data_IF_594679276675
#
_entry.id   IF_594679276675
#
_cell.length_a   1.000
_cell.length_b   1.000
_cell.length_c   1.000
_cell.angle_alpha   90.00
_cell.angle_beta   90.00
_cell.angle_gamma   90.00
#
_symmetry.space_group_name_H-M   'P 1'
#
loop_
_entity.id
_entity.type
_entity.pdbx_description
1 polymer ?
#
# COMPACT_ATOMS: atom_id res chain seq x y z
N UNK A 1 -12.61 -19.87 0.38
CA UNK A 1 -11.18 -18.45 0.68
C UNK A 1 -11.78 -17.92 -0.97
N UNK A 2 -12.21 -16.79 -0.88
CA UNK A 2 -12.02 -16.28 -2.38
C UNK A 2 -10.85 -15.63 -2.58
N UNK A 3 -10.59 -16.19 -4.03
CA UNK A 3 -9.47 -16.00 -4.63
C UNK A 3 -9.27 -14.32 -4.51
N UNK A 4 -7.73 -14.18 -5.20
CA UNK A 4 -7.35 -12.90 -4.36
C UNK A 4 -6.63 -12.60 -6.24
N UNK A 5 -7.26 -11.55 -7.43
CA UNK A 5 -6.79 -11.58 -8.38
C UNK A 5 -5.70 -10.84 -8.10
N UNK A 6 -5.68 -9.64 -7.52
CA UNK A 6 -4.58 -8.82 -7.20
C UNK A 6 -5.38 -8.20 -5.88
N UNK A 7 -3.82 -6.84 -6.06
CA UNK A 7 -4.29 -6.11 -4.77
C UNK A 7 -3.57 -4.65 -5.44
N UNK A 8 -4.17 -3.77 -4.78
CA UNK A 8 -4.21 -1.86 -4.72
C UNK A 8 -3.64 -1.46 -3.54
N UNK A 9 -2.48 -0.90 -3.67
CA UNK A 9 -2.08 -0.41 -2.59
C UNK A 9 -1.95 0.86 -2.19
N UNK A 10 -2.60 2.04 -1.73
CA UNK A 10 -2.59 2.80 -2.31
C UNK A 10 -2.46 4.04 -1.33
N UNK A 11 -1.25 5.21 -1.41
CA UNK A 11 -0.38 5.77 -0.40
C UNK A 11 -1.45 7.24 -0.58
N UNK A 12 -1.40 7.42 1.05
CA UNK A 12 -2.36 8.95 1.44
C UNK A 12 -1.35 9.84 0.85
N UNK A 13 -0.60 10.04 -0.13
CA UNK A 13 0.49 10.89 -0.56
C UNK A 13 -0.39 11.23 -2.45
N UNK A 14 0.29 12.68 -2.91
CA UNK A 14 -0.18 12.44 -4.42
C UNK A 14 1.10 12.27 -4.80
N UNK A 15 1.24 12.13 -5.91
CA UNK A 15 2.37 11.32 -7.02
C UNK A 15 2.54 12.99 -7.96
N UNK A 16 3.95 12.89 -8.20
CA UNK A 16 4.27 14.07 -9.48
C UNK A 16 5.87 13.52 -9.98
N UNK A 17 5.93 14.53 -11.28
CA UNK A 17 6.82 14.12 -12.34
C UNK A 17 8.51 13.97 -12.10
N UNK A 18 8.64 14.22 -10.63
CA UNK A 18 10.72 14.39 -10.17
C UNK A 18 10.25 12.93 -9.16
N UNK A 19 10.21 11.86 -10.40
CA UNK A 19 10.75 9.71 -9.95
C UNK A 19 10.94 9.59 -8.84
N UNK A 20 10.08 9.05 -8.38
CA UNK A 20 9.84 7.47 -7.62
C UNK A 20 10.43 8.69 -5.95
N UNK A 21 9.35 9.18 -5.93
CA UNK A 21 9.10 9.72 -4.63
C UNK A 21 10.38 9.66 -3.42
N UNK A 22 10.86 11.11 -3.68
CA UNK A 22 11.86 11.05 -2.02
C UNK A 22 10.97 10.82 -1.35
N UNK A 23 11.15 9.82 -0.44
CA UNK A 23 10.87 10.19 0.61
C UNK A 23 10.41 11.30 1.35
N UNK A 24 9.01 11.58 1.31
CA UNK A 24 9.40 14.00 1.46
C UNK A 24 9.51 13.91 2.97
N UNK A 25 10.17 14.40 3.06
CA UNK A 25 10.96 14.92 4.41
C UNK A 25 10.06 15.49 5.06
N UNK A 26 8.78 15.01 5.74
CA UNK A 26 7.74 15.47 6.30
C UNK A 26 8.28 15.49 8.03
N UNK A 27 9.52 14.21 8.22
CA UNK A 27 9.65 14.60 9.75
C UNK A 27 10.03 15.69 10.17
N UNK A 28 10.32 16.66 9.01
CA UNK A 28 10.87 17.61 9.72
C UNK A 28 9.84 19.22 9.33
N UNK A 29 8.69 18.98 8.55
CA UNK A 29 7.85 20.22 8.39
C UNK A 29 6.40 19.67 8.61
N UNK A 30 5.80 18.47 9.51
CA UNK A 30 4.88 18.74 10.12
C UNK A 30 3.68 18.62 9.27
N UNK A 31 3.92 17.20 7.96
CA UNK A 31 3.10 16.78 6.93
C UNK A 31 2.77 14.92 7.65
N UNK A 32 1.68 15.23 7.23
CA UNK A 32 0.94 13.61 7.86
C UNK A 32 1.81 12.26 7.17
N UNK A 33 2.31 11.41 8.19
CA UNK A 33 3.22 10.26 8.30
C UNK A 33 2.27 8.97 7.15
N UNK A 34 2.75 8.83 6.28
CA UNK A 34 1.90 8.08 5.31
C UNK A 34 2.76 6.65 5.92
N UNK A 35 2.05 6.02 6.53
CA UNK A 35 2.58 4.47 6.88
C UNK A 35 3.31 3.54 5.85
N UNK A 36 2.41 3.35 4.87
CA UNK A 36 2.57 2.64 3.70
C UNK A 36 4.18 3.48 3.05
N UNK A 37 4.35 4.28 2.81
CA UNK A 37 5.45 4.75 2.73
C UNK A 37 6.48 4.16 3.54
N UNK A 38 6.08 4.24 4.62
CA UNK A 38 7.14 3.50 5.63
C UNK A 38 7.33 1.77 5.43
N UNK A 39 6.39 1.64 5.12
CA UNK A 39 6.44 -0.17 4.65
C UNK A 39 7.26 -0.02 3.66
N UNK A 40 7.15 0.30 2.30
CA UNK A 40 7.38 0.56 0.93
C UNK A 40 8.99 0.97 0.63
N UNK A 41 9.68 2.26 1.31
CA UNK A 41 10.84 2.88 1.28
C UNK A 41 11.54 3.07 2.79
N UNK A 42 12.64 3.19 2.14
CA UNK A 42 13.80 4.13 3.42
C UNK A 42 13.37 5.48 2.67
N UNK A 43 14.32 6.06 3.66
CA UNK A 43 14.30 7.67 3.61
C UNK A 43 14.96 7.97 2.15
N UNK A 44 15.63 7.44 1.34
CA UNK A 44 16.13 7.99 0.19
C UNK A 44 15.99 6.94 -1.31
N UNK A 45 15.23 5.49 -1.33
CA UNK A 45 14.75 5.04 -2.27
C UNK A 45 13.99 3.80 -1.82
N UNK A 46 13.04 3.14 -2.45
CA UNK A 46 11.92 2.10 -2.10
C UNK A 46 13.36 1.15 -1.05
N UNK A 47 12.69 0.40 -0.34
CA UNK A 47 13.08 -1.31 0.45
C UNK A 47 13.71 -1.91 -0.23
N UNK A 48 14.49 -2.40 -0.48
CA UNK A 48 14.73 -3.88 -1.44
C UNK A 48 13.84 -5.14 -1.19
N UNK A 49 14.07 -5.41 0.16
CA UNK A 49 12.89 -6.25 1.39
C UNK A 49 11.81 -6.15 0.37
N UNK A 50 10.98 -5.37 0.13
CA UNK A 50 9.85 -4.61 -0.51
C UNK A 50 9.76 -5.49 -1.86
N UNK A 51 10.80 -5.34 -2.92
CA UNK A 51 10.89 -6.18 -4.19
C UNK A 51 10.69 -7.03 -4.13
N UNK A 52 11.70 -7.48 -2.99
CA UNK A 52 11.56 -9.45 -2.83
C UNK A 52 10.24 -9.94 -2.15
N UNK A 53 9.65 -8.64 -1.56
CA UNK A 53 8.39 -9.25 -1.03
C UNK A 53 7.33 -9.52 -2.21
N UNK A 54 6.77 -8.29 -3.40
CA UNK A 54 6.19 -8.43 -4.26
C UNK A 54 6.75 -9.70 -5.50
N UNK A 55 8.55 -10.17 -5.37
CA UNK A 55 8.28 -11.35 -6.05
C UNK A 55 8.10 -12.38 -5.43
N UNK A 56 7.79 -12.65 -4.09
CA UNK A 56 6.77 -14.01 -3.71
C UNK A 56 5.16 -13.87 -2.88
N UNK A 57 4.91 -12.89 -3.55
CA UNK A 57 3.46 -12.38 -3.11
C UNK A 57 2.62 -13.16 -3.67
N UNK A 58 1.57 -14.21 -3.52
CA UNK A 58 0.78 -14.98 -4.44
C UNK A 58 -0.07 -14.40 -5.46
N UNK A 59 -0.02 -12.87 -5.31
CA UNK A 59 -0.87 -12.34 -5.99
C UNK A 59 -0.16 -10.65 -6.47
N UNK A 60 -0.29 -9.84 -7.79
CA UNK A 60 0.76 -9.15 -8.14
C UNK A 60 -0.38 -8.04 -7.77
N UNK A 61 1.03 -6.60 -6.75
CA UNK A 61 0.33 -5.69 -6.38
C UNK A 61 0.61 -4.66 -7.46
N UNK A 62 -0.23 -3.67 -7.68
CA UNK A 62 0.23 -2.17 -7.71
C UNK A 62 -0.17 -1.20 -6.71
N UNK A 63 0.78 -0.26 -6.70
CA UNK A 63 0.71 0.64 -5.81
C UNK A 63 0.72 2.20 -6.56
N UNK A 64 -0.34 2.71 -6.05
CA UNK A 64 -0.80 3.86 -6.60
C UNK A 64 -1.06 5.29 -5.51
N UNK A 65 -0.45 6.32 -5.77
CA UNK A 65 -0.63 7.58 -4.92
C UNK A 65 -2.21 7.68 -5.43
N UNK A 66 -2.74 8.98 -4.35
CA UNK A 66 -4.24 8.93 -4.38
C UNK A 66 -4.61 9.43 -5.53
N UNK A 67 -3.93 10.52 -6.25
CA UNK A 67 -3.93 11.18 -7.41
C UNK A 67 -4.20 10.43 -8.53
N UNK A 68 -3.44 8.71 -8.64
CA UNK A 68 -3.35 8.11 -9.41
C UNK A 68 -4.37 7.01 -9.40
N UNK A 69 -5.23 6.94 -8.65
CA UNK A 69 -6.52 5.89 -8.89
C UNK A 69 -7.35 6.33 -9.40
N UNK A 70 -7.88 5.74 -10.54
CA UNK A 70 -8.55 5.73 -11.59
C UNK A 70 -10.05 5.57 -11.09
N UNK A 71 -11.40 6.68 -11.59
CA UNK A 71 -12.57 6.55 -11.13
C UNK A 71 -13.14 5.24 -10.73
N UNK A 72 -13.32 4.18 -11.43
CA UNK A 72 -13.22 3.02 -11.01
C UNK A 72 -13.39 2.15 -10.05
N UNK A 73 -12.03 2.36 -9.43
CA UNK A 73 -11.29 2.07 -8.30
C UNK A 73 -11.70 3.11 -6.88
N UNK A 74 -12.30 4.58 -7.09
CA UNK A 74 -12.65 5.23 -6.44
C UNK A 74 -13.77 4.78 -5.93
N UNK A 75 -15.01 4.93 -7.07
CA UNK A 75 -15.86 4.72 -6.69
C UNK A 75 -16.40 3.21 -5.93
N UNK A 76 -15.80 2.19 -5.86
CA UNK A 76 -15.46 0.93 -5.34
C UNK A 76 -14.96 1.02 -4.11
N UNK A 77 -13.60 1.89 -3.88
CA UNK A 77 -13.42 2.20 -2.49
C UNK A 77 -13.91 2.78 -1.69
N UNK A 78 -14.85 3.97 -2.35
CA UNK A 78 -16.06 4.81 -1.40
C UNK A 78 -14.87 5.90 -0.79
N UNK A 79 -15.32 5.61 0.87
CA UNK A 79 -14.91 7.11 1.84
C UNK A 79 -13.53 6.21 2.57
N UNK A 80 -13.31 4.69 2.49
CA UNK A 80 -12.28 4.11 2.68
C UNK A 80 -10.81 5.39 3.03
N UNK A 81 -10.52 5.04 4.24
CA UNK A 81 -9.38 6.12 4.62
C UNK A 81 -7.87 5.59 4.20
N UNK A 82 -7.46 6.56 3.39
CA UNK A 82 -6.07 5.93 2.98
C UNK A 82 -4.80 6.51 4.07
N UNK A 83 -3.63 5.69 3.98
CA UNK A 83 -3.50 4.36 3.27
C UNK A 83 -4.02 3.18 3.64
N UNK A 84 -4.41 2.62 2.59
CA UNK A 84 -5.01 1.21 2.49
C UNK A 84 -4.57 0.30 1.10
N UNK A 85 -4.40 -0.85 1.37
CA UNK A 85 -4.30 -1.90 0.35
C UNK A 85 -5.87 -2.31 0.47
N UNK A 86 -5.76 -2.83 -1.31
CA UNK A 86 -7.53 -3.36 -1.24
C UNK A 86 -7.02 -4.44 -2.12
N UNK A 87 -8.35 -5.84 -1.72
CA UNK A 87 -8.17 -6.96 -2.90
C UNK A 87 -9.10 -7.04 -3.87
N UNK A 88 -8.70 -7.44 -4.74
CA UNK A 88 -9.75 -7.30 -5.98
C UNK A 88 -10.11 -9.14 -6.13
N UNK A 89 -10.94 -9.52 -6.39
CA UNK A 89 -12.12 -10.67 -6.52
C UNK A 89 -12.42 -10.58 -8.01
N UNK A 90 -12.91 -12.20 -8.53
CA UNK A 90 -13.29 -12.61 -9.53
C UNK A 90 -14.51 -12.08 -10.14
N UNK A 91 -15.32 -11.88 -8.75
CA UNK A 91 -16.92 -11.35 -8.86
C UNK A 91 -17.20 -10.30 -8.93
N UNK A 92 -15.70 -9.48 -9.40
CA UNK A 92 -15.61 -7.98 -9.33
C UNK A 92 -15.62 -7.25 -8.00
N UNK A 93 -16.09 -7.56 -7.37
CA UNK A 93 -15.49 -7.08 -5.84
C UNK A 93 -14.28 -6.84 -5.69
N UNK A 94 -14.10 -5.61 -4.34
CA UNK A 94 -13.17 -4.82 -4.22
C UNK A 94 -12.95 -4.96 -2.31
N UNK A 95 -12.33 -5.50 -1.66
CA UNK A 95 -12.31 -5.32 -0.55
C UNK A 95 -11.40 -4.55 0.27
N UNK A 96 -11.73 -4.02 1.75
CA UNK A 96 -9.97 -3.51 2.38
C UNK A 96 -9.09 -4.70 2.69
N UNK A 97 -7.98 -5.01 2.49
CA UNK A 97 -6.71 -6.11 3.10
C UNK A 97 -6.21 -5.73 3.81
N UNK A 98 -5.56 -4.61 3.88
CA UNK A 98 -5.25 -3.60 5.04
C UNK A 98 -6.12 -2.54 5.45
N UNK A 99 -6.27 -2.06 6.31
CA UNK A 99 -6.85 -0.89 6.90
C UNK A 99 -5.39 0.68 7.42
N UNK A 100 -5.63 1.60 7.17
CA UNK A 100 -4.75 2.57 7.40
C UNK A 100 -4.23 2.27 9.43
N UNK A 101 -5.07 1.74 9.63
CA UNK A 101 -5.10 1.45 11.24
C UNK A 101 -4.08 0.00 11.46
N UNK A 102 -3.82 -0.70 10.49
CA UNK A 102 -3.20 -1.79 10.45
C UNK A 102 -2.14 -1.37 9.88
N UNK A 103 -1.73 -0.63 8.87
CA UNK A 103 -0.38 -0.08 8.82
C UNK A 103 -0.02 0.76 9.47
N UNK A 104 -0.25 1.23 9.85
CA UNK A 104 0.02 2.08 11.01
C UNK A 104 1.32 1.52 12.04
N UNK A 105 0.17 -0.03 12.41
CA UNK A 105 0.67 -0.62 13.49
C UNK A 105 2.10 -1.06 13.46
N UNK A 106 1.82 -1.42 11.77
CA UNK A 106 3.41 -2.53 11.46
C UNK A 106 4.59 -1.72 11.65
N UNK A 107 4.33 -0.46 11.96
CA UNK A 107 5.93 0.45 11.88
C UNK A 107 6.84 0.35 10.60
N UNK A 108 6.21 0.49 9.44
CA UNK A 108 7.21 0.16 8.63
C UNK A 108 7.87 -1.31 8.54
N UNK A 109 7.55 -1.89 8.53
CA UNK A 109 7.93 -3.77 8.38
C UNK A 109 7.45 -4.28 7.37
N UNK A 110 8.16 -4.56 6.21
CA UNK A 110 7.51 -5.58 5.01
C UNK A 110 7.17 -7.19 5.34
N UNK A 111 7.92 -7.55 6.74
CA UNK A 111 7.86 -9.07 7.28
C UNK A 111 6.43 -8.74 7.91
N UNK A 112 5.69 -7.72 8.71
CA UNK A 112 4.57 -7.43 8.97
C UNK A 112 3.55 -7.05 7.77
N UNK A 113 3.67 -6.70 7.39
CA UNK A 113 2.62 -6.69 5.89
C UNK A 113 2.34 -7.61 5.09
N UNK A 114 3.56 -8.40 4.83
CA UNK A 114 3.81 -9.88 4.13
C UNK A 114 2.60 -10.72 4.68
N UNK A 115 3.14 -10.95 6.61
CA UNK A 115 2.60 -11.82 7.34
C UNK A 115 0.43 -11.37 6.90
N UNK A 116 0.26 -10.32 7.60
CA UNK A 116 -0.84 -9.84 7.22
C UNK A 116 -1.74 -10.08 6.13
N UNK A 117 -1.19 -10.09 4.69
CA UNK A 117 -1.69 -10.34 4.04
C UNK A 117 -1.86 -11.97 3.63
N UNK A 118 -0.91 -12.85 3.69
CA UNK A 118 -1.05 -14.02 3.61
C UNK A 118 -1.48 -14.94 4.60
N UNK A 119 -2.07 -14.18 5.39
CA UNK A 119 -2.14 -15.34 6.46
C UNK A 119 -1.03 -15.84 7.34
N UNK A 120 -0.15 -15.85 6.94
CA UNK A 120 1.06 -16.54 7.33
C UNK A 120 1.94 -15.82 8.79
N UNK A 121 2.25 -16.31 10.24
CA UNK A 121 2.76 -15.66 11.01
C UNK A 121 4.35 -15.48 10.38
N UNK A 122 4.74 -14.53 10.78
CA UNK A 122 6.06 -14.46 10.39
C UNK A 122 7.35 -15.29 10.85
#
# INVERSE_FOLDING_TARGET
MNEILRYSAIYNADGGIVGEVRYVIGHLLGITECALCDITHSPVRRKPEWDRMLARLGAPMTVLHRNEVDPSLLASIGTTQLPAVFAHHPDGTVTVALSAQELTAMGGSVSAFEAALTGRSP
#
